data_IF_786663263575
#
_entry.id   IF_786663263575
#
_cell.length_a   1.000
_cell.length_b   1.000
_cell.length_c   1.000
_cell.angle_alpha   90.00
_cell.angle_beta   90.00
_cell.angle_gamma   90.00
#
_symmetry.space_group_name_H-M   'P 1'
#
loop_
_entity.id
_entity.type
_entity.pdbx_description
1 polymer ?
#
# COMPACT_ATOMS: atom_id res chain seq x y z
N UNK A 1 -2.29 -8.77 14.67
CA UNK A 1 -1.17 -8.20 13.62
C UNK A 1 -0.32 -7.26 14.30
N UNK A 2 0.92 -7.87 15.07
CA UNK A 2 2.01 -7.24 15.56
C UNK A 2 1.98 -5.56 14.78
N UNK A 3 2.19 -4.55 15.58
CA UNK A 3 2.52 -3.19 14.64
C UNK A 3 4.02 -3.18 14.25
N UNK A 4 4.26 -3.67 13.06
CA UNK A 4 5.68 -3.18 12.24
C UNK A 4 6.60 -1.90 12.69
N UNK A 5 7.38 -1.64 13.32
CA UNK A 5 7.46 0.14 13.22
C UNK A 5 8.57 0.53 11.90
N UNK A 6 7.85 1.99 11.86
CA UNK A 6 8.54 2.46 10.73
C UNK A 6 10.43 2.31 9.84
N UNK A 7 10.82 2.40 11.13
CA UNK A 7 12.36 2.20 10.99
C UNK A 7 12.76 0.89 10.78
N UNK A 8 11.70 -0.08 10.94
CA UNK A 8 12.22 -1.80 10.26
C UNK A 8 11.19 -1.56 9.18
N UNK A 9 10.64 -1.03 8.49
CA UNK A 9 9.62 -0.79 7.02
C UNK A 9 10.78 -0.63 6.37
N UNK A 10 11.06 0.62 6.53
CA UNK A 10 12.47 1.49 6.07
C UNK A 10 13.67 0.35 5.69
N UNK A 11 14.44 -0.41 6.84
CA UNK A 11 15.25 -1.29 6.79
C UNK A 11 15.24 -2.53 5.93
N UNK A 12 14.18 -3.00 5.67
CA UNK A 12 13.72 -4.11 5.11
C UNK A 12 13.60 -3.47 3.65
N UNK A 13 13.09 -2.47 3.38
CA UNK A 13 12.56 -2.17 2.03
C UNK A 13 13.96 -1.32 1.11
N UNK A 14 14.91 -1.14 1.81
CA UNK A 14 16.41 -0.76 1.63
C UNK A 14 16.94 -1.97 1.57
N UNK A 15 16.99 -2.61 2.66
CA UNK A 15 17.98 -4.39 2.19
C UNK A 15 16.90 -5.06 1.14
N UNK A 16 16.10 -4.98 0.38
CA UNK A 16 15.56 -5.90 -0.43
C UNK A 16 16.18 -5.12 -2.02
N UNK A 17 16.36 -3.71 -1.60
CA UNK A 17 16.34 -2.45 -2.88
C UNK A 17 17.65 -2.62 -3.27
N UNK A 18 18.66 -2.17 -2.28
CA UNK A 18 19.96 -1.95 -2.34
C UNK A 18 21.21 -3.78 -2.44
N UNK A 19 20.53 -5.01 -2.10
CA UNK A 19 20.96 -6.21 -1.96
C UNK A 19 20.63 -6.66 -2.96
N UNK A 20 21.51 -7.71 -3.17
CA UNK A 20 21.93 -9.04 -4.05
C UNK A 20 20.66 -9.92 -3.18
N UNK A 21 19.53 -9.95 -2.34
CA UNK A 21 18.31 -10.75 -2.21
C UNK A 21 17.16 -10.89 -2.49
N UNK A 22 16.53 -11.71 -1.86
CA UNK A 22 15.19 -12.37 -2.52
C UNK A 22 13.96 -11.42 -1.45
N UNK A 23 13.05 -11.69 -2.19
CA UNK A 23 12.03 -10.79 -1.31
C UNK A 23 11.31 -11.71 -0.38
N UNK A 24 11.41 -13.28 -0.54
CA UNK A 24 11.02 -14.19 0.54
C UNK A 24 11.90 -13.66 2.06
N UNK A 25 13.56 -13.90 1.57
CA UNK A 25 14.64 -13.88 2.40
C UNK A 25 14.19 -12.87 3.75
N UNK A 26 13.89 -11.39 2.35
CA UNK A 26 13.88 -10.36 3.68
C UNK A 26 12.33 -10.08 4.31
N UNK A 27 11.41 -10.61 3.57
CA UNK A 27 10.30 -10.09 4.51
C UNK A 27 10.48 -11.87 5.41
N UNK A 28 11.11 -13.17 5.81
CA UNK A 28 11.03 -13.41 6.98
C UNK A 28 12.04 -13.16 7.70
N UNK A 29 12.92 -12.57 7.63
CA UNK A 29 14.19 -11.67 8.52
C UNK A 29 13.33 -10.96 8.88
N UNK A 30 12.53 -9.90 8.80
CA UNK A 30 11.80 -9.34 9.31
C UNK A 30 10.60 -9.12 9.80
N UNK A 31 9.69 -10.53 9.67
CA UNK A 31 8.55 -11.54 10.09
C UNK A 31 7.47 -10.42 9.53
N UNK A 32 7.84 -10.19 7.96
CA UNK A 32 6.47 -9.22 6.87
C UNK A 32 5.42 -10.28 6.15
N UNK A 33 4.22 -9.98 6.50
CA UNK A 33 3.71 -10.61 5.26
C UNK A 33 4.08 -10.37 3.75
N UNK A 34 3.87 -11.31 3.09
CA UNK A 34 4.75 -11.41 1.30
C UNK A 34 3.66 -10.04 0.64
N UNK A 35 2.21 -10.50 0.79
CA UNK A 35 1.47 -9.02 -0.11
C UNK A 35 1.93 -7.59 0.66
N UNK A 36 2.14 -8.06 1.92
CA UNK A 36 2.17 -5.97 2.65
C UNK A 36 3.52 -5.94 2.12
N UNK A 37 4.75 -6.68 1.65
CA UNK A 37 6.13 -6.18 1.57
C UNK A 37 6.39 -5.79 0.09
N UNK A 38 5.32 -6.40 -0.65
CA UNK A 38 5.24 -6.34 -2.11
C UNK A 38 5.00 -4.60 -2.46
N UNK A 39 3.31 -4.72 -2.44
CA UNK A 39 3.15 -3.02 -2.09
C UNK A 39 4.08 -2.05 -1.10
N UNK A 40 4.95 -2.13 -0.40
CA UNK A 40 5.89 -1.25 0.13
C UNK A 40 7.16 -1.32 -0.71
N UNK A 41 7.59 -2.21 -1.38
CA UNK A 41 8.85 -2.41 -2.17
C UNK A 41 8.43 -1.56 -3.40
N UNK A 42 7.05 -1.59 -4.03
CA UNK A 42 6.37 -1.26 -5.03
C UNK A 42 6.38 0.61 -4.81
N UNK A 43 5.47 0.89 -3.60
CA UNK A 43 5.66 2.18 -3.33
C UNK A 43 7.03 2.79 -3.32
N UNK A 44 8.11 1.89 -2.26
CA UNK A 44 9.55 2.50 -2.71
C UNK A 44 9.81 2.71 -3.83
N UNK A 45 9.78 1.98 -5.00
CA UNK A 45 10.53 1.52 -5.98
C UNK A 45 9.77 3.46 -6.79
N UNK A 46 8.33 3.33 -6.72
CA UNK A 46 8.00 4.64 -7.44
C UNK A 46 7.73 6.15 -6.59
N UNK A 47 8.22 5.62 -5.50
CA UNK A 47 8.13 7.39 -4.48
C UNK A 47 9.18 7.49 -4.00
N UNK A 48 10.09 6.54 -3.41
CA UNK A 48 11.27 6.48 -2.24
C UNK A 48 10.74 6.32 -1.33
N UNK A 49 11.45 6.67 -0.04
CA UNK A 49 11.12 6.51 1.29
C UNK A 49 9.73 7.97 1.33
N UNK A 50 10.05 8.61 0.71
CA UNK A 50 8.97 9.62 1.19
C UNK A 50 7.07 9.30 1.82
N UNK A 51 6.12 8.61 0.44
CA UNK A 51 5.02 8.21 0.75
C UNK A 51 5.09 6.74 1.53
N UNK A 52 6.45 5.98 1.18
CA UNK A 52 6.30 4.54 2.25
C UNK A 52 6.46 5.08 4.36
N UNK A 53 7.14 6.22 3.90
CA UNK A 53 7.17 6.84 5.16
C UNK A 53 5.92 7.59 5.93
N UNK A 54 5.41 8.64 5.46
CA UNK A 54 4.65 9.23 5.40
C UNK A 54 3.12 9.43 4.01
N UNK A 55 2.30 8.56 4.36
CA UNK A 55 1.03 8.02 3.82
C UNK A 55 0.65 9.24 3.66
N UNK A 56 -0.22 8.91 2.21
CA UNK A 56 -1.49 10.54 2.04
C UNK A 56 -2.35 10.52 3.11
N UNK A 57 -2.66 11.57 3.15
CA UNK A 57 -3.66 11.53 4.00
C UNK A 57 -5.12 11.45 3.85
N UNK A 58 -5.66 10.76 4.30
CA UNK A 58 -6.78 9.78 4.48
C UNK A 58 -8.15 10.99 4.46
N UNK A 59 -8.55 11.53 3.45
CA UNK A 59 -9.62 12.40 2.98
C UNK A 59 -10.95 11.79 2.53
N UNK A 60 -12.26 12.31 2.48
CA UNK A 60 -13.26 12.48 1.67
C UNK A 60 -12.63 11.85 0.03
N UNK A 61 -12.18 12.72 -0.45
CA UNK A 61 -11.97 12.94 -1.46
C UNK A 61 -10.34 11.83 -2.28
N UNK A 62 -10.08 12.16 -1.31
CA UNK A 62 -9.04 10.67 -1.27
C UNK A 62 -9.20 9.44 -1.75
N UNK A 63 -10.83 8.76 -0.59
CA UNK A 63 -10.74 7.18 -1.11
C UNK A 63 -11.56 7.31 -2.44
N UNK A 64 -12.31 8.44 -2.44
CA UNK A 64 -13.45 8.63 -3.64
C UNK A 64 -12.65 8.33 -5.00
N UNK A 65 -11.17 9.41 -4.80
CA UNK A 65 -10.46 9.16 -6.33
C UNK A 65 -9.70 7.96 -6.19
N UNK A 66 -9.22 7.17 -5.18
CA UNK A 66 -8.61 6.10 -5.13
C UNK A 66 -9.55 5.24 -5.66
N UNK A 67 -10.64 4.83 -4.92
CA UNK A 67 -11.53 3.90 -5.58
C UNK A 67 -12.31 4.00 -7.09
N UNK A 68 -12.39 5.36 -7.84
CA UNK A 68 -12.76 5.12 -8.79
C UNK A 68 -11.61 5.10 -9.75
N UNK A 69 -10.36 6.08 -9.32
CA UNK A 69 -8.97 5.01 -10.50
C UNK A 69 -8.70 3.73 -10.67
N UNK A 70 -8.99 2.70 -9.22
CA UNK A 70 -9.16 1.16 -9.20
C UNK A 70 -10.09 0.65 -10.28
N UNK A 71 -11.33 1.26 -10.28
CA UNK A 71 -12.33 0.80 -11.25
C UNK A 71 -12.07 0.89 -12.50
N UNK A 72 -11.79 2.13 -12.93
CA UNK A 72 -11.65 2.91 -14.22
C UNK A 72 -10.13 2.21 -14.89
N UNK A 73 -9.28 1.61 -14.60
CA UNK A 73 -8.13 1.03 -14.90
C UNK A 73 -7.79 -0.41 -14.37
N UNK A 74 -9.27 -0.92 -14.04
CA UNK A 74 -9.23 -2.45 -13.57
C UNK A 74 -8.38 -3.17 -12.74
N UNK A 75 -7.45 -2.12 -11.58
CA UNK A 75 -6.06 -2.19 -11.24
C UNK A 75 -6.52 -3.44 -9.93
N UNK A 76 -6.01 -4.39 -9.81
CA UNK A 76 -5.79 -4.93 -8.54
C UNK A 76 -5.61 -3.88 -7.21
N UNK A 77 -5.89 -4.41 -6.26
CA UNK A 77 -5.91 -3.70 -4.69
C UNK A 77 -4.55 -3.04 -4.75
N UNK A 78 -3.49 -3.79 -4.77
CA UNK A 78 -1.71 -3.91 -4.76
C UNK A 78 -1.54 -2.86 -5.68
N UNK A 79 -1.79 -2.92 -6.84
CA UNK A 79 -1.07 -2.07 -7.92
C UNK A 79 -1.79 0.04 -7.79
N UNK A 80 -3.21 -0.52 -6.84
CA UNK A 80 -4.21 1.04 -6.27
C UNK A 80 -3.10 1.53 -5.02
N UNK A 81 -2.97 0.11 -4.11
CA UNK A 81 -2.09 0.57 -2.81
C UNK A 81 -0.82 1.19 -3.87
N UNK A 82 0.18 0.60 -4.59
CA UNK A 82 1.35 1.59 -5.11
C UNK A 82 1.18 2.54 -5.49
N UNK A 83 -0.12 2.97 -6.38
CA UNK A 83 -0.07 4.02 -7.51
C UNK A 83 -0.35 5.16 -6.56
N UNK A 84 -1.20 4.98 -5.55
CA UNK A 84 -1.65 6.00 -4.23
C UNK A 84 -0.18 6.27 -3.19
N UNK A 85 0.44 5.61 -3.22
CA UNK A 85 1.50 5.71 -1.80
C UNK A 85 0.41 5.23 -0.86
N UNK A 86 -0.33 4.53 -0.56
CA UNK A 86 -1.31 3.74 0.48
C UNK A 86 -1.00 2.53 0.81
N UNK A 87 -0.31 2.46 1.52
CA UNK A 87 -0.04 1.19 2.44
C UNK A 87 -0.99 -0.29 3.00
N UNK A 88 -2.62 0.49 3.06
CA UNK A 88 -3.63 -0.66 3.67
C UNK A 88 -4.47 -1.21 2.46
N UNK A 89 -3.68 -2.40 1.93
CA UNK A 89 -4.98 -2.93 1.03
C UNK A 89 -6.25 -3.38 1.48
N UNK A 90 -6.10 -3.73 2.82
CA UNK A 90 -7.53 -3.93 3.57
C UNK A 90 -8.58 -2.64 3.75
N UNK A 91 -8.27 -1.76 3.98
CA UNK A 91 -8.75 -0.28 3.54
C UNK A 91 -9.55 0.07 1.96
N UNK A 92 -8.54 0.00 1.19
CA UNK A 92 -8.90 -0.03 -0.14
C UNK A 92 -10.18 -0.96 -0.52
N UNK A 93 -10.07 -2.32 0.08
CA UNK A 93 -11.32 -3.13 -0.14
C UNK A 93 -12.25 -2.47 0.26
N UNK A 94 -12.17 -2.52 1.91
CA UNK A 94 -13.35 -1.77 2.40
C UNK A 94 -14.07 -0.97 1.64
N UNK A 95 -13.60 0.27 1.32
CA UNK A 95 -13.84 1.16 0.27
C UNK A 95 -14.31 1.21 -1.06
N UNK A 96 -13.89 0.03 -1.77
CA UNK A 96 -14.72 -0.45 -2.68
C UNK A 96 -16.09 -0.96 -2.44
N UNK A 97 -16.01 -1.81 -1.15
CA UNK A 97 -17.13 -2.29 -1.22
C UNK A 97 -18.00 -1.42 -0.83
N UNK A 98 -17.86 -0.73 0.16
CA UNK A 98 -18.62 0.38 0.70
C UNK A 98 -19.45 1.01 -0.43
N UNK A 99 -18.32 1.89 -1.24
CA UNK A 99 -18.46 2.72 -2.65
C UNK A 99 -19.39 1.33 -3.57
N UNK A 100 -19.64 -0.35 -3.88
CA UNK A 100 -20.06 -0.49 -4.55
C UNK A 100 -21.58 -0.61 -3.55
N UNK A 101 -22.39 -0.83 -2.80
CA UNK A 101 -22.63 -1.00 -1.92
C UNK A 101 -23.49 0.32 -1.81
N UNK A 102 -22.91 1.57 -1.48
CA UNK A 102 -23.91 2.57 -1.44
C UNK A 102 -23.76 3.93 -2.08
N UNK A 103 -22.74 3.64 -2.87
CA UNK A 103 -22.08 5.07 -3.92
C UNK A 103 -21.17 5.53 -3.58
N UNK A 104 -20.66 6.83 -4.38
CA UNK A 104 -19.22 7.54 -3.97
C UNK A 104 -19.81 8.49 -2.99
N UNK A 105 -21.12 8.61 -2.17
CA UNK A 105 -21.28 9.65 -1.16
C UNK A 105 -20.67 9.12 0.04
N UNK A 106 -20.56 7.42 -0.01
CA UNK A 106 -20.51 6.77 1.14
C UNK A 106 -18.60 7.01 1.30
N UNK A 107 -18.42 7.07 0.67
CA UNK A 107 -16.86 7.65 0.98
C UNK A 107 -16.40 8.79 1.24
N UNK A 108 -17.28 9.93 1.20
CA UNK A 108 -16.86 11.57 1.19
C UNK A 108 -16.93 11.78 2.79
#
# INVERSE_FOLDING_TARGET
MTKISVKTKLKAVEEYANGNVTLASVRHKYGIAEHDFQIWVGIYARFGKGLLLNPPKVTGDFRLNLVKWKQENLASISETCIHFGYRSPGSVYQWECLYNKQGPQALL
#
